data_IF_988382408842
#
_entry.id   IF_988382408842
#
_cell.length_a   1.000
_cell.length_b   1.000
_cell.length_c   1.000
_cell.angle_alpha   90.00
_cell.angle_beta   90.00
_cell.angle_gamma   90.00
#
_symmetry.space_group_name_H-M   'P 1'
#
loop_
_entity.id
_entity.type
_entity.pdbx_description
1 polymer ?
#
# COMPACT_ATOMS: atom_id res chain seq x y z
N UNK A 1 6.12 -34.72 -4.92
CA UNK A 1 6.21 -33.33 -4.37
C UNK A 1 6.52 -31.95 -5.10
N UNK A 2 6.40 -30.96 -5.41
CA UNK A 2 6.50 -30.17 -6.60
C UNK A 2 6.55 -28.72 -5.72
N UNK A 3 8.12 -28.59 -5.55
CA UNK A 3 9.25 -27.39 -5.33
C UNK A 3 9.04 -26.12 -6.19
N UNK A 4 8.27 -25.21 -5.13
CA UNK A 4 8.39 -23.47 -5.94
C UNK A 4 9.41 -22.50 -5.29
N UNK A 5 9.53 -21.73 -6.32
CA UNK A 5 10.32 -20.70 -5.57
C UNK A 5 9.60 -19.46 -5.05
N UNK A 6 9.35 -18.81 -4.12
CA UNK A 6 8.78 -17.46 -3.51
C UNK A 6 9.67 -16.88 -3.15
N UNK A 7 9.76 -15.26 -3.06
CA UNK A 7 10.05 -14.34 -2.81
C UNK A 7 9.38 -12.72 -2.70
N UNK A 8 9.80 -12.11 -2.43
CA UNK A 8 9.15 -10.66 -1.99
C UNK A 8 9.33 -9.76 -3.09
N UNK A 9 8.73 -8.41 -3.29
CA UNK A 9 9.01 -7.53 -4.57
C UNK A 9 10.53 -7.00 -4.00
N UNK A 10 10.78 -7.14 -2.64
CA UNK A 10 11.88 -6.40 -2.84
C UNK A 10 13.65 -7.42 -2.99
N UNK A 11 13.11 -8.16 -3.61
CA UNK A 11 13.91 -8.77 -4.50
C UNK A 11 14.76 -8.70 -6.44
N UNK A 12 13.85 -7.62 -6.28
CA UNK A 12 14.44 -6.72 -7.97
C UNK A 12 14.38 -7.40 -8.83
N UNK A 13 13.88 -8.43 -8.89
CA UNK A 13 13.28 -9.45 -10.37
C UNK A 13 12.62 -8.98 -11.31
N UNK A 14 13.37 -9.11 -12.63
CA UNK A 14 12.81 -8.29 -13.93
C UNK A 14 11.32 -9.36 -14.25
N UNK A 15 10.51 -8.75 -14.58
CA UNK A 15 9.23 -9.53 -14.57
C UNK A 15 9.24 -10.42 -15.74
N UNK A 16 10.13 -10.63 -16.91
CA UNK A 16 11.03 -11.16 -17.91
C UNK A 16 11.32 -12.79 -16.65
N UNK A 17 12.13 -12.35 -15.59
CA UNK A 17 12.53 -13.65 -14.71
C UNK A 17 11.66 -14.37 -14.06
N UNK A 18 10.83 -13.65 -13.69
CA UNK A 18 9.24 -14.12 -12.12
C UNK A 18 8.60 -14.55 -13.34
N UNK A 19 8.45 -14.21 -14.78
CA UNK A 19 7.51 -15.16 -15.38
C UNK A 19 8.08 -16.31 -16.54
N UNK A 20 9.46 -16.66 -16.62
CA UNK A 20 10.58 -17.69 -17.22
C UNK A 20 10.78 -18.35 -16.12
N UNK A 21 10.27 -18.26 -14.97
CA UNK A 21 10.73 -19.22 -13.76
C UNK A 21 9.43 -19.87 -13.04
N UNK A 22 8.33 -18.90 -13.56
CA UNK A 22 6.89 -19.10 -12.80
C UNK A 22 7.48 -19.14 -11.16
N UNK A 23 7.99 -17.58 -10.75
CA UNK A 23 8.42 -17.19 -9.61
C UNK A 23 7.19 -16.57 -8.99
N UNK A 24 6.92 -17.41 -7.69
CA UNK A 24 5.63 -15.79 -6.98
C UNK A 24 6.49 -15.27 -6.15
N UNK A 25 5.37 -14.24 -6.24
CA UNK A 25 5.80 -12.94 -5.10
C UNK A 25 4.91 -12.96 -4.34
N UNK A 26 5.30 -12.64 -2.94
CA UNK A 26 4.44 -12.49 -1.73
C UNK A 26 4.78 -10.84 -2.01
N UNK A 27 3.44 -10.41 -1.33
CA UNK A 27 3.19 -8.67 -0.92
C UNK A 27 4.07 -8.70 -0.24
N UNK A 28 4.73 -7.66 0.23
CA UNK A 28 5.77 -7.55 1.46
C UNK A 28 5.08 -5.64 2.15
N UNK A 29 3.98 -6.14 3.25
CA UNK A 29 3.38 -5.20 3.87
C UNK A 29 4.99 -4.37 4.94
N UNK A 30 5.00 -2.97 5.17
CA UNK A 30 5.59 -2.12 5.34
C UNK A 30 5.06 -1.22 6.27
N UNK A 31 5.77 -0.69 6.79
CA UNK A 31 4.87 0.76 7.74
C UNK A 31 6.58 1.31 8.56
N UNK A 32 6.03 2.29 8.57
CA UNK A 32 7.19 3.53 8.67
C UNK A 32 7.29 4.21 10.53
N UNK A 33 7.90 3.78 10.76
CA UNK A 33 8.51 3.71 12.25
C UNK A 33 9.90 4.83 12.27
N UNK A 34 9.52 6.23 13.08
CA UNK A 34 10.72 6.58 13.20
C UNK A 34 11.07 6.40 12.27
N UNK A 35 10.84 7.41 10.68
CA UNK A 35 11.45 7.84 9.54
C UNK A 35 12.05 6.86 9.22
N UNK A 36 11.91 5.32 9.01
CA UNK A 36 11.99 4.11 8.74
C UNK A 36 11.08 3.24 8.24
N UNK A 37 11.62 2.83 7.42
CA UNK A 37 10.74 2.04 6.44
C UNK A 37 11.10 0.41 7.52
N UNK A 38 10.10 -0.30 8.20
CA UNK A 38 10.25 -1.23 8.79
C UNK A 38 9.47 -2.35 7.93
N UNK A 39 9.79 -3.85 8.04
CA UNK A 39 8.79 -4.47 7.72
C UNK A 39 7.55 -5.29 9.05
N UNK A 40 6.42 -5.10 8.38
CA UNK A 40 5.41 -5.55 9.30
C UNK A 40 4.87 -6.91 9.43
N UNK A 41 4.25 -7.41 8.14
CA UNK A 41 3.60 -8.86 8.14
C UNK A 41 3.50 -8.97 6.37
N UNK A 42 3.82 -10.57 6.48
CA UNK A 42 4.25 -11.54 5.22
C UNK A 42 2.63 -11.59 5.09
N UNK A 43 1.91 -10.71 4.33
CA UNK A 43 0.59 -11.45 4.00
C UNK A 43 0.45 -12.52 2.39
N UNK A 44 -0.23 -13.19 2.33
CA UNK A 44 0.12 -13.77 0.88
C UNK A 44 -0.57 -13.71 -0.04
N UNK A 45 -1.20 -12.59 -0.16
CA UNK A 45 -2.23 -11.95 -1.32
C UNK A 45 -2.04 -10.67 -1.54
N UNK A 46 -2.01 -10.12 -2.35
CA UNK A 46 -2.12 -8.61 -2.71
C UNK A 46 -3.73 -7.62 -1.86
N UNK A 47 -4.72 -8.32 -2.20
CA UNK A 47 -6.10 -8.35 -1.83
C UNK A 47 -6.00 -8.25 0.08
N UNK A 48 -5.41 -9.23 0.94
CA UNK A 48 -5.30 -8.91 2.29
C UNK A 48 -4.35 -8.01 2.49
N UNK A 49 -3.32 -7.81 1.71
CA UNK A 49 -2.41 -6.79 2.26
C UNK A 49 -3.09 -5.32 1.94
N UNK A 50 -4.09 -5.32 1.00
CA UNK A 50 -4.65 -3.93 1.00
C UNK A 50 -5.65 -3.70 2.06
N UNK A 51 -6.44 -5.09 2.46
CA UNK A 51 -7.75 -4.91 3.70
C UNK A 51 -6.86 -4.60 4.90
N UNK A 52 -5.11 -5.33 5.02
CA UNK A 52 -4.76 -5.20 6.81
C UNK A 52 -4.22 -3.49 6.30
N UNK A 53 -4.06 -2.81 5.40
CA UNK A 53 -3.25 -1.69 5.35
C UNK A 53 -4.45 -0.77 5.68
N UNK A 54 -5.74 -0.79 5.27
CA UNK A 54 -6.99 -0.15 5.63
C UNK A 54 -6.97 -0.23 6.90
N UNK A 55 -7.20 -1.59 7.48
CA UNK A 55 -7.77 -2.01 8.91
C UNK A 55 -7.07 -1.67 9.64
N UNK A 56 -5.52 -1.22 9.45
CA UNK A 56 -4.68 -0.64 10.28
C UNK A 56 -4.15 0.67 10.38
N UNK A 57 -4.86 1.20 9.68
CA UNK A 57 -4.88 3.04 9.05
C UNK A 57 -5.83 3.54 9.64
N UNK A 58 -7.21 2.71 9.91
CA UNK A 58 -8.71 3.14 10.52
C UNK A 58 -8.65 2.77 11.74
N UNK A 59 -8.18 1.71 12.13
CA UNK A 59 -7.53 1.63 13.69
C UNK A 59 -6.68 2.33 14.59
N UNK A 60 -5.96 3.52 13.74
CA UNK A 60 -4.72 4.25 14.60
C UNK A 60 -6.17 5.86 14.26
N UNK A 61 -6.52 6.30 13.06
CA UNK A 61 -6.98 7.58 13.00
C UNK A 61 -8.69 7.66 13.90
N UNK A 62 -9.08 6.70 13.76
CA UNK A 62 -10.68 6.68 15.09
C UNK A 62 -10.75 7.36 16.17
N UNK A 63 -9.13 7.54 17.17
CA UNK A 63 -9.32 8.51 17.78
C UNK A 63 -8.63 9.82 17.71
N UNK A 64 -8.44 10.28 16.38
CA UNK A 64 -7.88 11.62 16.15
C UNK A 64 -9.46 12.14 15.81
N UNK A 65 -9.55 13.78 16.06
CA UNK A 65 -10.39 14.51 15.89
C UNK A 65 -10.78 15.33 14.13
N UNK A 66 -9.50 15.49 14.09
CA UNK A 66 -9.18 15.22 12.08
C UNK A 66 -8.66 14.15 11.98
N UNK A 67 -9.06 13.78 10.84
CA UNK A 67 -8.30 13.13 9.73
C UNK A 67 -8.39 13.54 8.22
N UNK A 68 -7.05 13.55 8.12
CA UNK A 68 -6.64 13.31 6.16
C UNK A 68 -6.00 11.87 5.96
N UNK A 69 -6.73 11.19 5.32
CA UNK A 69 -6.43 9.94 4.75
C UNK A 69 -5.77 10.49 2.67
N UNK A 70 -4.17 9.66 2.68
CA UNK A 70 -3.51 9.55 1.56
C UNK A 70 -3.68 8.15 1.21
N UNK A 71 -4.57 7.95 -0.20
CA UNK A 71 -3.98 6.71 -1.40
C UNK A 71 -2.85 7.15 -2.46
N UNK A 72 -1.66 6.46 -2.03
CA UNK A 72 -0.22 6.84 -2.55
C UNK A 72 -0.25 5.81 -3.86
N UNK A 73 -0.10 6.01 -4.90
CA UNK A 73 -0.51 4.77 -5.63
C UNK A 73 0.84 4.86 -6.29
N UNK A 74 1.22 3.46 -7.34
CA UNK A 74 2.37 3.33 -8.00
C UNK A 74 1.75 3.02 -9.83
N UNK A 75 2.26 1.90 -10.31
CA UNK A 75 2.19 1.87 -11.61
C UNK A 75 0.73 0.67 -11.77
N UNK A 76 -0.32 0.39 -10.43
CA UNK A 76 -1.13 -0.42 -10.59
C UNK A 76 -2.62 0.40 -10.56
N UNK A 77 -2.90 1.17 -11.64
CA UNK A 77 -4.22 1.92 -11.12
C UNK A 77 -5.24 1.36 -10.78
N UNK A 78 -5.61 0.51 -10.54
CA UNK A 78 -7.08 -0.11 -10.20
C UNK A 78 -7.15 -0.46 -8.92
N UNK A 79 -5.82 -0.92 -8.32
CA UNK A 79 -5.85 -1.54 -6.99
C UNK A 79 -5.56 0.33 -6.27
N UNK A 80 -4.78 0.98 -6.92
CA UNK A 80 -5.15 2.54 -6.05
C UNK A 80 -6.57 3.08 -5.89
N UNK A 81 -7.14 2.70 -7.37
CA UNK A 81 -8.46 3.57 -7.41
C UNK A 81 -9.21 2.69 -6.62
N UNK A 82 -9.69 1.46 -6.44
CA UNK A 82 -10.35 0.32 -5.53
C UNK A 82 -10.21 0.48 -4.30
N UNK A 83 -8.84 1.01 -3.63
CA UNK A 83 -8.71 1.42 -2.50
C UNK A 83 -9.33 2.75 -2.02
N UNK A 84 -9.27 3.74 -3.09
CA UNK A 84 -9.44 5.33 -2.87
C UNK A 84 -10.97 4.68 -2.70
N UNK A 85 -11.65 4.01 -3.61
CA UNK A 85 -13.21 4.28 -3.64
C UNK A 85 -13.55 3.59 -2.62
N UNK A 86 -13.11 2.95 -1.94
CA UNK A 86 -13.25 2.00 -0.96
C UNK A 86 -13.55 2.78 0.67
N UNK A 87 -12.14 3.60 0.48
CA UNK A 87 -11.92 4.45 1.65
C UNK A 87 -13.23 5.43 1.89
N UNK A 88 -13.71 6.22 0.52
CA UNK A 88 -14.84 6.97 0.06
C UNK A 88 -15.89 6.66 0.71
N UNK A 89 -16.41 5.25 0.19
CA UNK A 89 -17.73 4.42 0.94
C UNK A 89 -17.26 4.19 2.08
N UNK A 90 -16.62 4.00 3.04
CA UNK A 90 -16.41 2.89 4.36
C UNK A 90 -16.09 4.13 5.47
N UNK A 91 -15.27 5.22 4.97
CA UNK A 91 -15.23 6.31 6.10
C UNK A 91 -16.19 7.64 5.93
N UNK A 92 -16.42 7.94 7.14
CA UNK A 92 -17.15 8.95 7.71
C UNK A 92 -17.05 10.14 6.45
N UNK A 93 -18.12 11.10 6.14
CA UNK A 93 -17.55 12.45 5.03
C UNK A 93 -16.55 13.37 5.96
N UNK A 94 -16.39 13.71 7.12
CA UNK A 94 -15.85 14.63 8.31
C UNK A 94 -14.75 13.69 7.83
N UNK A 95 -13.79 12.44 7.49
CA UNK A 95 -12.24 12.03 6.91
C UNK A 95 -12.19 12.85 5.59
N UNK A 96 -11.37 13.27 5.33
CA UNK A 96 -10.77 13.56 4.27
C UNK A 96 -9.71 12.98 3.21
N UNK A 97 -10.36 12.07 2.45
CA UNK A 97 -9.65 10.79 1.41
C UNK A 97 -8.94 11.87 0.27
N UNK A 98 -8.23 11.64 0.10
CA UNK A 98 -7.43 12.07 -1.40
C UNK A 98 -6.36 10.81 -1.88
N UNK A 99 -6.69 11.17 -3.04
CA UNK A 99 -5.58 10.47 -4.13
C UNK A 99 -4.31 11.18 -4.44
N UNK A 100 -3.69 10.04 -4.70
CA UNK A 100 -1.81 10.57 -5.28
C UNK A 100 -0.96 9.40 -6.20
N UNK A 101 0.14 9.95 -6.73
CA UNK A 101 0.94 8.27 -7.28
C UNK A 101 2.33 9.44 -6.58
N UNK A 102 3.29 8.35 -5.94
CA UNK A 102 4.09 8.54 -6.16
C UNK A 102 5.46 8.50 -7.19
N UNK A 103 6.42 9.66 -7.39
CA UNK A 103 6.84 9.88 -8.39
C UNK A 103 8.53 8.63 -8.86
N UNK A 104 9.14 8.83 -9.66
CA UNK A 104 10.36 7.78 -10.42
C UNK A 104 11.04 7.55 -9.01
N UNK A 105 11.92 8.34 -8.15
CA UNK A 105 12.47 8.28 -7.26
C UNK A 105 11.87 7.05 -6.24
N UNK A 106 10.91 7.31 -5.78
CA UNK A 106 9.96 6.09 -4.78
C UNK A 106 9.83 4.85 -5.75
N UNK A 107 9.60 5.06 -6.69
CA UNK A 107 9.06 3.95 -7.67
C UNK A 107 9.95 2.77 -7.79
N UNK A 108 11.95 3.76 -8.11
CA UNK A 108 12.74 2.68 -8.64
C UNK A 108 13.35 1.75 -7.21
N UNK A 109 12.71 2.56 -5.84
CA UNK A 109 12.78 1.47 -4.56
C UNK A 109 11.62 0.36 -4.36
N UNK A 110 10.06 0.42 -4.50
CA UNK A 110 9.25 -0.07 -4.53
C UNK A 110 9.05 -1.04 -5.75
N UNK A 111 9.10 -0.97 -6.87
CA UNK A 111 9.07 -1.57 -7.61
C UNK A 111 7.59 -1.46 -8.38
N UNK A 112 7.16 -2.46 -9.09
CA UNK A 112 5.93 -2.67 -9.83
C UNK A 112 5.09 -3.37 -8.76
N UNK A 113 3.65 -2.45 -8.74
CA UNK A 113 2.25 -2.71 -7.89
C UNK A 113 2.50 -2.23 -6.34
N UNK A 114 3.25 -0.83 -6.39
CA UNK A 114 3.48 -0.25 -4.96
C UNK A 114 2.55 0.21 -4.75
N UNK A 115 2.12 0.37 -3.72
CA UNK A 115 0.59 1.19 -3.06
C UNK A 115 0.89 1.29 -1.48
N UNK A 116 0.25 2.32 -0.93
CA UNK A 116 0.89 3.06 0.27
C UNK A 116 -0.89 3.57 0.76
N UNK A 117 -1.08 3.64 1.85
CA UNK A 117 -1.88 4.76 2.66
C UNK A 117 -1.33 5.23 3.94
N UNK A 118 -1.25 6.76 3.55
CA UNK A 118 -0.82 7.91 4.51
C UNK A 118 -1.90 8.36 5.63
N UNK A 119 -1.47 8.66 6.61
CA UNK A 119 -2.76 9.41 7.53
C UNK A 119 -2.04 10.63 8.53
N UNK A 120 -2.92 11.72 8.31
CA UNK A 120 -2.46 13.07 9.04
C UNK A 120 -3.69 13.15 10.16
N UNK A 121 -3.42 13.08 11.26
CA UNK A 121 -4.12 13.54 12.55
C UNK A 121 -4.54 14.91 12.27
N UNK A 122 -4.86 15.81 11.70
CA UNK A 122 -5.40 16.93 11.01
C UNK A 122 -5.98 17.06 9.90
N UNK A 123 -6.53 18.11 9.86
CA UNK A 123 -7.76 18.75 8.37
C UNK A 123 -6.61 19.32 7.49
N UNK A 124 -5.80 18.75 6.53
CA UNK A 124 -5.04 19.36 5.86
C UNK A 124 -5.96 20.62 4.64
N UNK A 125 -5.36 21.56 4.44
CA UNK A 125 -5.67 22.33 3.34
C UNK A 125 -5.83 22.21 2.06
N UNK A 126 -6.19 21.11 1.54
CA UNK A 126 -5.83 20.79 -0.38
C UNK A 126 -6.25 21.59 -1.71
N UNK A 127 -6.58 22.75 -0.91
CA UNK A 127 -7.01 23.74 -1.85
C UNK A 127 -6.92 24.94 -1.11
#
# INVERSE_FOLDING_TARGET
MKIAVMTDSTSYLSQDLIDKYNIQIAPLSVTFEDGKIIPEEKVRTKKRAIQTLEKKVLDIVKDFEEVTLFVINGDHFEDGQALYKKLQDDCPSAYQVAYSEFGPVVAAHLGSGGLGLGYVGRKIRLT
#
